data_IF_913065036622
#
_entry.id   IF_913065036622
#
_cell.length_a   1.000
_cell.length_b   1.000
_cell.length_c   1.000
_cell.angle_alpha   90.00
_cell.angle_beta   90.00
_cell.angle_gamma   90.00
#
_symmetry.space_group_name_H-M   'P 1'
#
loop_
_entity.id
_entity.type
_entity.pdbx_description
1 polymer ?
#
# COMPACT_ATOMS: atom_id res chain seq x y z
N UNK A 1 23.70 -4.42 -3.42
CA UNK A 1 22.93 -3.02 -3.35
C UNK A 1 23.24 -2.33 -2.32
N UNK A 2 23.54 -2.23 -0.71
CA UNK A 2 24.04 -1.77 0.07
C UNK A 2 25.72 -1.14 0.15
N UNK A 3 26.40 -1.65 -1.01
CA UNK A 3 27.67 -0.56 -1.35
C UNK A 3 27.49 0.95 -1.65
N UNK A 4 28.35 1.60 -1.27
CA UNK A 4 27.93 2.95 -1.71
C UNK A 4 29.13 3.22 -2.98
N UNK A 5 28.47 4.61 -3.81
CA UNK A 5 29.56 4.84 -4.99
C UNK A 5 29.25 6.62 -5.02
N UNK A 6 29.88 7.23 -5.32
CA UNK A 6 29.87 8.63 -5.57
C UNK A 6 29.07 9.09 -6.54
N UNK A 7 28.19 9.98 -6.52
CA UNK A 7 27.77 10.58 -7.68
C UNK A 7 27.60 12.20 -7.64
N UNK A 8 27.51 12.67 -8.55
CA UNK A 8 27.24 14.21 -8.74
C UNK A 8 25.82 14.40 -8.79
N UNK A 9 25.24 15.27 -7.49
CA UNK A 9 23.51 15.12 -7.96
C UNK A 9 23.40 17.21 -7.78
N UNK A 10 22.80 17.72 -8.13
CA UNK A 10 23.19 19.08 -8.33
C UNK A 10 24.47 19.84 -8.01
N UNK A 11 25.42 19.37 -9.23
CA UNK A 11 26.53 20.17 -9.19
C UNK A 11 27.23 19.82 -7.72
N UNK A 12 26.88 18.84 -6.80
CA UNK A 12 27.50 18.11 -5.93
C UNK A 12 28.19 17.38 -5.73
N UNK A 13 29.59 16.77 -5.53
CA UNK A 13 29.50 15.05 -5.30
C UNK A 13 29.04 14.67 -3.97
N UNK A 14 28.09 13.50 -4.09
CA UNK A 14 27.59 12.85 -3.00
C UNK A 14 28.51 11.19 -2.27
N UNK A 15 28.04 10.75 -1.50
CA UNK A 15 28.37 9.60 -1.28
C UNK A 15 27.11 8.77 -1.09
N UNK A 16 26.42 7.96 -2.07
CA UNK A 16 25.17 7.10 -1.85
C UNK A 16 25.26 5.66 -1.87
N UNK A 17 24.26 4.97 -1.58
CA UNK A 17 24.19 3.23 -1.81
C UNK A 17 23.92 3.07 -3.06
N UNK A 18 24.19 2.64 -4.24
CA UNK A 18 23.99 1.46 -5.00
C UNK A 18 22.40 1.91 -5.17
N UNK A 19 21.33 1.06 -4.30
CA UNK A 19 20.25 1.61 -4.26
C UNK A 19 19.80 2.91 -4.20
N UNK A 20 20.17 4.24 -3.86
CA UNK A 20 19.76 5.35 -3.90
C UNK A 20 19.70 5.82 -5.11
N UNK A 21 21.53 5.45 -5.74
CA UNK A 21 21.53 6.28 -7.26
C UNK A 21 20.80 5.64 -8.43
N UNK A 22 20.45 4.34 -8.27
CA UNK A 22 19.25 3.66 -9.39
C UNK A 22 18.10 4.13 -9.14
N UNK A 23 17.78 4.20 -7.83
CA UNK A 23 16.34 4.84 -7.63
C UNK A 23 15.89 6.59 -8.03
N UNK A 24 16.94 7.25 -7.90
CA UNK A 24 17.19 8.42 -8.60
C UNK A 24 17.47 9.21 -9.95
N UNK A 25 18.01 8.06 -10.45
CA UNK A 25 18.17 7.97 -12.23
C UNK A 25 17.18 7.46 -12.88
N UNK A 26 15.75 6.54 -12.29
CA UNK A 26 15.00 5.92 -12.65
C UNK A 26 14.03 6.75 -12.29
N UNK A 27 13.44 7.85 -11.38
CA UNK A 27 12.84 9.09 -11.43
C UNK A 27 13.70 9.99 -12.31
N UNK A 28 14.19 10.02 -12.41
CA UNK A 28 15.10 11.17 -13.16
C UNK A 28 14.63 10.81 -14.71
N UNK A 29 15.07 9.62 -15.11
CA UNK A 29 14.86 9.70 -16.33
C UNK A 29 12.94 9.47 -16.77
N UNK A 30 12.31 9.18 -15.78
CA UNK A 30 10.89 8.98 -16.22
C UNK A 30 10.19 10.76 -16.17
N UNK A 31 10.95 11.24 -15.30
CA UNK A 31 10.44 12.66 -15.73
C UNK A 31 10.64 13.36 -16.90
N UNK A 32 11.41 12.40 -17.42
CA UNK A 32 12.09 12.88 -19.40
C UNK A 32 11.25 12.62 -20.42
N UNK A 33 9.83 11.61 -19.70
CA UNK A 33 9.52 10.84 -20.66
C UNK A 33 10.14 9.86 -21.04
N UNK A 34 10.72 9.33 -20.88
CA UNK A 34 11.30 7.83 -20.89
C UNK A 34 10.46 6.75 -20.37
N UNK A 35 9.86 6.06 -21.84
CA UNK A 35 8.55 5.12 -21.30
C UNK A 35 9.15 3.81 -21.03
N UNK A 36 10.11 3.57 -20.61
CA UNK A 36 10.86 2.05 -19.85
C UNK A 36 10.99 2.47 -18.81
N UNK A 37 11.63 3.71 -18.72
CA UNK A 37 11.66 4.16 -17.37
C UNK A 37 10.64 4.53 -16.26
N UNK A 38 9.63 4.82 -16.76
CA UNK A 38 8.27 5.25 -16.66
C UNK A 38 7.99 3.84 -15.91
N UNK A 39 7.97 2.45 -17.15
CA UNK A 39 6.93 1.34 -16.97
C UNK A 39 7.22 0.49 -15.66
N UNK A 40 8.86 0.45 -15.57
CA UNK A 40 9.81 -0.08 -14.23
C UNK A 40 9.21 0.82 -13.24
N UNK A 41 9.13 2.00 -13.39
CA UNK A 41 8.92 2.94 -11.62
C UNK A 41 7.07 2.64 -11.39
N UNK A 42 6.63 2.54 -12.21
CA UNK A 42 5.12 1.82 -12.26
C UNK A 42 4.74 0.90 -11.62
N UNK A 43 5.35 -0.45 -12.06
CA UNK A 43 5.52 -1.86 -11.82
C UNK A 43 6.26 -1.61 -10.49
N UNK A 44 7.12 -1.26 -10.14
CA UNK A 44 7.92 -0.88 -8.73
C UNK A 44 6.73 -0.39 -7.77
N UNK A 45 6.07 0.63 -8.13
CA UNK A 45 4.79 1.41 -7.33
C UNK A 45 3.61 0.52 -7.24
N UNK A 46 3.44 -0.09 -7.84
CA UNK A 46 2.02 -1.06 -7.99
C UNK A 46 2.73 -2.47 -6.89
N UNK A 47 3.28 -2.30 -6.85
CA UNK A 47 4.24 -3.86 -5.94
C UNK A 47 4.23 -3.08 -4.57
N UNK A 48 4.65 -1.99 -4.17
CA UNK A 48 4.06 -1.66 -3.12
C UNK A 48 2.96 -1.42 -2.81
N UNK A 49 2.35 -0.59 -3.27
CA UNK A 49 0.96 -0.58 -3.08
C UNK A 49 -0.33 -1.79 -2.66
N UNK A 50 0.46 -3.03 -3.82
CA UNK A 50 -0.08 -3.91 -3.20
C UNK A 50 0.68 -4.56 -1.62
N UNK A 51 1.59 -4.63 -1.28
CA UNK A 51 2.32 -4.99 0.15
C UNK A 51 1.40 -4.01 0.84
N UNK A 52 0.91 -2.87 0.36
CA UNK A 52 0.28 -2.31 1.91
C UNK A 52 -1.36 -2.73 2.10
N UNK A 53 -2.02 -3.14 0.93
CA UNK A 53 -3.29 -3.57 0.89
C UNK A 53 -3.13 -4.78 1.80
N UNK A 54 -4.10 -4.15 3.19
CA UNK A 54 -4.50 -5.71 4.01
C UNK A 54 -4.44 -7.01 3.54
N UNK A 55 -3.88 -8.03 3.35
CA UNK A 55 -3.86 -9.63 3.24
C UNK A 55 -5.26 -9.99 3.77
N UNK A 56 -5.65 -9.45 4.89
CA UNK A 56 -7.01 -10.19 5.22
C UNK A 56 -8.03 -8.55 4.98
N UNK A 57 -9.38 -9.07 5.26
CA UNK A 57 -10.47 -8.45 6.09
C UNK A 57 -9.77 -9.29 7.05
N UNK A 58 -9.22 -8.35 8.10
CA UNK A 58 -9.49 -8.76 9.49
C UNK A 58 -10.75 -9.14 9.38
N UNK A 59 -10.36 -10.44 9.89
CA UNK A 59 -11.43 -11.10 10.14
C UNK A 59 -11.88 -10.43 11.66
N UNK A 60 -12.67 -9.21 12.05
CA UNK A 60 -13.88 -9.16 12.78
C UNK A 60 -14.77 -9.82 13.27
N UNK A 61 -13.79 -10.70 14.11
CA UNK A 61 -14.39 -12.01 14.54
C UNK A 61 -15.27 -11.11 15.99
N UNK A 62 -16.57 -11.28 15.35
CA UNK A 62 -17.50 -10.52 16.37
C UNK A 62 -17.03 -11.14 18.12
N UNK A 63 -16.55 -10.26 19.15
CA UNK A 63 -16.83 -10.38 20.08
C UNK A 63 -18.02 -10.82 21.02
N UNK A 64 -18.31 -11.84 21.65
CA UNK A 64 -19.32 -12.12 22.53
C UNK A 64 -20.38 -11.02 22.69
N UNK A 65 -19.65 -9.61 23.25
CA UNK A 65 -20.37 -8.68 23.38
C UNK A 65 -21.37 -8.21 21.83
N UNK A 66 -20.59 -8.03 20.45
CA UNK A 66 -21.17 -7.95 19.50
C UNK A 66 -22.26 -8.59 18.91
N UNK A 67 -22.39 -10.24 19.45
CA UNK A 67 -22.58 -11.39 19.34
C UNK A 67 -24.16 -10.75 19.98
N UNK A 68 -24.32 -10.60 21.34
CA UNK A 68 -25.40 -10.13 21.87
C UNK A 68 -25.90 -8.60 20.97
N UNK A 69 -25.11 -8.24 20.89
CA UNK A 69 -25.55 -6.52 20.05
C UNK A 69 -26.76 -7.29 19.15
N UNK A 70 -26.24 -8.14 18.30
CA UNK A 70 -27.07 -8.54 17.04
C UNK A 70 -28.26 -9.04 17.05
N UNK A 71 -28.22 -9.77 18.59
CA UNK A 71 -29.45 -10.86 18.72
C UNK A 71 -30.05 -9.66 19.38
N UNK A 72 -30.29 -9.02 20.17
CA UNK A 72 -30.91 -7.81 20.55
C UNK A 72 -32.07 -6.92 19.33
N UNK A 73 -31.12 -6.71 18.69
CA UNK A 73 -31.21 -6.31 16.94
C UNK A 73 -32.28 -7.02 16.79
N UNK A 74 -31.73 -7.81 15.96
CA UNK A 74 -32.62 -9.36 15.63
C UNK A 74 -34.06 -9.92 16.30
N UNK A 75 -33.93 -9.35 17.94
CA UNK A 75 -35.07 -9.92 18.55
C UNK A 75 -35.88 -8.44 17.88
N UNK A 76 -35.38 -6.97 18.23
CA UNK A 76 -36.60 -6.10 18.06
C UNK A 76 -36.96 -5.96 16.85
N UNK A 77 -36.36 -6.59 15.38
CA UNK A 77 -37.02 -6.54 14.05
C UNK A 77 -38.42 -7.73 13.90
N UNK A 78 -37.85 -9.09 14.59
CA UNK A 78 -38.98 -10.25 14.56
C UNK A 78 -40.22 -9.61 15.52
N UNK A 79 -40.09 -8.68 16.51
CA UNK A 79 -41.21 -8.47 17.23
C UNK A 79 -42.52 -7.57 16.67
N UNK A 80 -41.73 -7.08 15.00
CA UNK A 80 -42.85 -6.42 14.10
C UNK A 80 -43.26 -7.16 12.57
N UNK A 81 -43.13 -8.66 13.03
CA UNK A 81 -44.07 -9.40 12.05
C UNK A 81 -45.37 -9.75 12.45
N UNK A 82 -46.37 -8.92 12.15
CA UNK A 82 -47.82 -9.17 12.22
C UNK A 82 -47.88 -11.04 11.91
N UNK A 83 -48.68 -11.98 12.08
CA UNK A 83 -49.10 -12.93 11.65
C UNK A 83 -50.06 -12.36 10.90
N UNK A 84 -49.93 -13.09 9.86
CA UNK A 84 -50.84 -13.55 8.25
C UNK A 84 -51.61 -15.27 8.45
#
# INVERSE_FOLDING_TARGET
>A
MNETVIVTENGRRRKVTKRRAIITQLVNRSATADFRAIKILLDIMREIERQTEPTAPEAFAFSEADEKVLEQIKARFSIGKPEQ
#
